data_IF_775114091459
#
_entry.id   IF_775114091459
#
_cell.length_a   1.000
_cell.length_b   1.000
_cell.length_c   1.000
_cell.angle_alpha   90.00
_cell.angle_beta   90.00
_cell.angle_gamma   90.00
#
_symmetry.space_group_name_H-M   'P 1'
#
loop_
_entity.id
_entity.type
_entity.pdbx_description
1 polymer ?
#
# COMPACT_ATOMS: atom_id res chain seq x y z
N UNK A 1 -23.45 -15.33 16.33
CA UNK A 1 -22.75 -13.84 15.77
C UNK A 1 -21.88 -13.38 16.46
N UNK A 2 -20.45 -13.64 16.30
CA UNK A 2 -19.15 -13.10 17.18
C UNK A 2 -19.01 -11.70 17.56
N UNK A 3 -19.38 -10.94 17.26
CA UNK A 3 -19.77 -9.50 17.30
C UNK A 3 -19.71 -8.84 18.22
N UNK A 4 -20.76 -9.23 19.06
CA UNK A 4 -20.86 -8.65 20.10
C UNK A 4 -19.91 -8.12 21.32
N UNK A 5 -19.02 -9.21 21.58
CA UNK A 5 -17.81 -9.25 22.28
C UNK A 5 -16.42 -8.33 21.37
N UNK A 6 -16.87 -7.44 20.24
CA UNK A 6 -15.19 -7.34 19.22
C UNK A 6 -16.05 -5.26 19.55
N UNK A 7 -14.67 -4.32 18.88
CA UNK A 7 -15.32 -3.26 18.83
C UNK A 7 -15.81 -2.86 17.95
N UNK A 8 -16.66 -4.04 17.03
CA UNK A 8 -17.51 -3.67 16.00
C UNK A 8 -18.99 -3.93 16.36
N UNK A 9 -19.02 -3.88 17.67
CA UNK A 9 -20.61 -4.32 18.36
C UNK A 9 -21.66 -3.68 17.88
N UNK A 10 -21.52 -2.02 18.12
CA UNK A 10 -22.49 -1.34 16.98
C UNK A 10 -22.25 -0.62 15.46
N UNK A 11 -21.46 -1.34 15.39
CA UNK A 11 -21.11 -0.88 13.73
C UNK A 11 -21.98 -1.23 12.79
N UNK A 12 -22.81 -0.72 11.40
CA UNK A 12 -23.85 -0.61 10.71
C UNK A 12 -23.44 -2.11 9.95
N UNK A 13 -24.35 -2.86 9.60
CA UNK A 13 -23.85 -3.99 8.88
C UNK A 13 -24.81 -3.51 7.38
N UNK A 14 -24.22 -3.32 6.42
CA UNK A 14 -24.41 -3.28 5.16
C UNK A 14 -24.76 -4.16 3.92
N UNK A 15 -25.86 -4.21 3.54
CA UNK A 15 -25.61 -5.76 2.64
C UNK A 15 -25.53 -4.65 1.18
N UNK A 16 -24.86 -5.73 0.22
CA UNK A 16 -23.64 -4.80 -0.64
C UNK A 16 -24.36 -5.96 -1.98
N UNK A 17 -24.80 -5.87 -3.05
CA UNK A 17 -24.60 -6.55 -4.59
C UNK A 17 -23.59 -6.17 -5.55
N UNK A 18 -22.88 -6.20 -5.17
CA UNK A 18 -21.51 -6.36 -6.16
C UNK A 18 -21.95 -6.59 -7.72
N UNK A 19 -22.68 -7.54 -8.35
CA UNK A 19 -22.22 -7.34 -9.17
C UNK A 19 -23.79 -6.64 -9.99
N UNK A 20 -25.01 -6.15 -9.51
CA UNK A 20 -25.70 -5.43 -9.77
C UNK A 20 -25.27 -3.92 -9.18
N UNK A 21 -23.93 -4.00 -8.38
CA UNK A 21 -23.66 -2.45 -7.60
C UNK A 21 -24.83 -1.70 -7.03
N UNK A 22 -25.48 -2.60 -6.15
CA UNK A 22 -26.94 -2.19 -5.55
C UNK A 22 -26.03 -1.89 -3.95
N UNK A 23 -26.70 -0.40 -3.26
CA UNK A 23 -26.08 -0.28 -2.25
C UNK A 23 -24.12 -0.15 -2.24
N UNK A 24 -23.82 0.52 -3.18
CA UNK A 24 -22.36 0.75 -3.32
C UNK A 24 -22.52 2.34 -2.56
N UNK A 25 -23.31 3.21 -2.84
CA UNK A 25 -22.97 4.79 -2.46
C UNK A 25 -23.80 4.47 -0.99
N UNK A 26 -23.88 3.82 -0.14
CA UNK A 26 -24.17 3.70 1.31
C UNK A 26 -23.10 3.69 1.91
N UNK A 27 -21.89 2.79 1.12
CA UNK A 27 -20.64 2.61 1.89
C UNK A 27 -19.76 3.91 1.72
N UNK A 28 -19.82 4.73 1.27
CA UNK A 28 -19.35 6.49 1.06
C UNK A 28 -19.12 6.99 2.37
N UNK A 29 -19.70 6.92 3.63
CA UNK A 29 -20.11 7.25 4.67
C UNK A 29 -18.74 7.34 5.61
N UNK A 30 -17.76 6.78 5.64
CA UNK A 30 -16.34 6.57 6.35
C UNK A 30 -15.35 8.46 6.33
N UNK A 31 -15.69 8.13 7.43
CA UNK A 31 -14.56 9.61 7.41
C UNK A 31 -13.14 9.51 6.66
N UNK A 32 -12.70 10.25 6.31
CA UNK A 32 -11.28 10.34 6.04
C UNK A 32 -10.44 10.62 7.51
N UNK A 33 -9.65 9.82 7.90
CA UNK A 33 -8.62 10.31 9.33
C UNK A 33 -8.01 11.47 8.99
N UNK A 34 -7.51 12.10 10.39
CA UNK A 34 -6.87 12.90 10.41
C UNK A 34 -5.35 12.49 10.02
N UNK A 35 -4.38 13.39 9.04
CA UNK A 35 -3.09 12.99 8.63
C UNK A 35 -2.16 13.71 9.16
N UNK A 36 -1.08 13.59 9.62
CA UNK A 36 0.12 14.50 9.76
C UNK A 36 1.11 14.37 8.52
N UNK A 37 1.26 15.91 7.85
CA UNK A 37 2.01 15.82 7.03
C UNK A 37 3.24 16.36 7.29
N UNK A 38 3.77 17.31 8.44
CA UNK A 38 4.35 17.67 9.09
C UNK A 38 5.59 16.68 10.18
N UNK A 39 5.02 15.22 9.99
CA UNK A 39 5.83 14.11 10.95
C UNK A 39 6.90 13.59 10.07
N UNK A 40 8.09 12.84 10.01
CA UNK A 40 9.48 12.04 9.46
C UNK A 40 8.13 11.37 8.26
N UNK A 41 8.86 11.20 7.24
CA UNK A 41 7.84 10.21 6.42
C UNK A 41 8.12 8.63 7.05
N UNK A 42 6.91 7.99 7.02
CA UNK A 42 7.30 6.42 6.92
C UNK A 42 5.98 6.30 6.07
N UNK A 43 7.16 5.25 5.25
CA UNK A 43 6.34 4.17 4.03
C UNK A 43 6.45 2.90 4.62
N UNK A 44 5.47 2.21 4.16
CA UNK A 44 5.41 0.67 3.90
C UNK A 44 5.55 -0.03 2.68
N UNK A 45 6.45 -0.49 1.97
CA UNK A 45 6.18 -1.15 0.99
C UNK A 45 5.00 -2.69 0.65
N UNK A 46 4.51 -2.47 -0.01
CA UNK A 46 3.01 -3.80 -0.09
C UNK A 46 3.24 -4.78 -0.93
N UNK A 47 3.84 -4.28 -2.09
CA UNK A 47 3.52 -4.65 -3.38
C UNK A 47 4.98 -4.44 -4.36
N UNK A 48 5.56 -5.17 -5.09
CA UNK A 48 6.54 -4.86 -6.67
C UNK A 48 5.79 -5.05 -7.45
N UNK A 49 6.02 -4.16 -8.39
CA UNK A 49 5.90 -4.31 -10.11
C UNK A 49 7.31 -4.04 -10.81
N UNK A 50 7.56 -5.12 -11.70
CA UNK A 50 8.50 -4.88 -12.91
C UNK A 50 7.26 -4.48 -14.02
N UNK A 51 7.81 -3.20 -14.76
CA UNK A 51 7.01 -2.06 -15.54
C UNK A 51 7.68 -2.70 -16.87
N UNK A 52 8.98 -3.06 -16.80
CA UNK A 52 9.27 -3.44 -18.53
C UNK A 52 8.73 -4.74 -19.28
N UNK A 53 8.23 -4.12 -20.53
CA UNK A 53 7.43 -5.22 -21.40
C UNK A 53 8.71 -6.52 -21.59
N UNK A 54 8.05 -7.31 -22.31
CA UNK A 54 9.01 -8.00 -22.72
C UNK A 54 9.36 -7.87 -24.47
N UNK A 55 11.04 -7.66 -24.35
CA UNK A 55 11.38 -7.29 -25.71
C UNK A 55 11.94 -6.17 -25.56
N UNK A 56 12.03 -5.08 -24.31
CA UNK A 56 12.67 -3.84 -23.96
C UNK A 56 13.84 -3.90 -24.21
N UNK A 57 14.56 -3.18 -24.88
CA UNK A 57 16.47 -3.18 -24.93
C UNK A 57 16.98 -2.27 -23.19
N UNK A 58 17.86 -2.67 -23.11
CA UNK A 58 19.04 -2.99 -22.20
C UNK A 58 18.89 -1.51 -21.80
N UNK A 59 18.93 -0.71 -22.35
CA UNK A 59 19.41 0.88 -22.86
C UNK A 59 17.96 1.31 -22.60
N UNK A 60 16.93 0.85 -22.71
CA UNK A 60 15.45 1.38 -22.05
C UNK A 60 14.89 1.15 -20.67
N UNK A 61 15.37 0.07 -20.05
CA UNK A 61 15.46 -0.32 -18.63
C UNK A 61 14.78 0.38 -17.85
N UNK A 62 14.08 -0.10 -17.12
CA UNK A 62 13.49 1.28 -15.93
C UNK A 62 13.46 0.57 -15.09
N UNK A 63 13.58 0.92 -13.57
CA UNK A 63 13.98 0.33 -12.34
C UNK A 63 12.57 0.29 -11.83
N UNK A 64 13.18 -1.22 -10.88
CA UNK A 64 11.63 -1.56 -10.07
C UNK A 64 10.68 -0.50 -9.49
N UNK A 65 9.47 -0.70 -9.68
CA UNK A 65 8.40 -0.25 -9.44
C UNK A 65 7.27 -0.55 -7.60
N UNK A 66 7.54 0.31 -6.86
CA UNK A 66 6.81 -0.24 -5.45
C UNK A 66 5.77 0.24 -5.36
N UNK A 67 4.83 -0.78 -5.15
CA UNK A 67 3.33 0.35 -4.56
C UNK A 67 3.35 0.17 -2.58
N UNK A 68 3.53 1.67 -2.35
CA UNK A 68 3.79 1.83 -1.09
C UNK A 68 2.43 2.65 -0.64
N UNK A 69 2.59 2.53 1.28
CA UNK A 69 1.46 3.37 1.82
C UNK A 69 2.09 3.77 2.80
N UNK A 70 2.13 5.28 2.37
CA UNK A 70 2.44 6.83 3.21
C UNK A 70 1.77 6.20 4.71
N UNK A 71 1.90 5.63 5.88
CA UNK A 71 1.37 6.01 7.49
C UNK A 71 1.47 7.17 7.92
N UNK A 72 2.31 8.13 7.64
CA UNK A 72 3.16 9.83 8.11
C UNK A 72 4.06 10.48 7.25
N UNK A 73 3.75 11.85 7.17
CA UNK A 73 4.52 12.29 6.18
C UNK A 73 3.89 12.59 4.85
N UNK A 74 4.54 13.83 4.34
CA UNK A 74 4.56 13.93 2.95
C UNK A 74 5.99 13.38 2.29
N UNK A 75 5.92 12.78 1.05
CA UNK A 75 6.92 12.43 -0.26
C UNK A 75 6.87 13.23 -1.24
N UNK A 76 7.68 13.71 -2.21
CA UNK A 76 7.81 14.37 -3.10
C UNK A 76 8.89 13.95 -4.41
N UNK A 77 8.35 14.20 -5.31
CA UNK A 77 9.18 13.72 -6.86
C UNK A 77 10.06 13.68 -6.28
N UNK A 78 11.18 13.34 -6.69
CA UNK A 78 13.26 13.58 -6.47
C UNK A 78 13.26 13.07 -4.89
N UNK A 79 12.78 12.63 -4.15
CA UNK A 79 13.13 12.35 -2.68
C UNK A 79 14.14 11.55 -2.70
N UNK A 80 14.95 11.13 -2.14
CA UNK A 80 15.85 10.35 -1.98
C UNK A 80 15.14 9.81 -0.63
N UNK A 81 14.93 7.70 -0.74
CA UNK A 81 14.49 7.23 0.24
C UNK A 81 15.31 6.07 0.47
N UNK A 82 15.78 5.77 2.23
CA UNK A 82 16.16 4.62 2.31
C UNK A 82 15.68 3.60 2.62
N UNK A 83 15.58 2.47 2.15
CA UNK A 83 15.01 1.17 2.20
C UNK A 83 15.27 0.34 3.35
N UNK A 84 14.97 0.25 4.04
CA UNK A 84 15.38 -1.10 5.00
C UNK A 84 14.56 -2.16 5.13
N UNK A 85 15.19 -3.26 4.52
CA UNK A 85 14.79 -4.26 3.89
C UNK A 85 15.32 -5.29 5.44
N UNK A 86 14.08 -6.45 5.33
CA UNK A 86 14.31 -7.61 6.63
C UNK A 86 15.03 -8.88 5.78
N UNK A 87 16.35 -8.75 5.10
CA UNK A 87 17.14 -9.49 4.28
C UNK A 87 17.98 -9.86 4.95
N UNK A 88 18.33 -11.45 6.01
CA UNK A 88 19.38 -11.79 6.00
C UNK A 88 20.24 -12.08 4.74
N UNK A 89 21.33 -11.04 4.30
CA UNK A 89 22.04 -11.35 3.41
C UNK A 89 22.98 -12.81 3.28
N UNK A 90 22.28 -13.58 2.23
CA UNK A 90 23.06 -14.69 1.95
C UNK A 90 24.74 -14.29 1.22
N UNK A 91 25.44 -14.20 1.73
CA UNK A 91 27.03 -14.38 1.01
C UNK A 91 27.19 -15.01 0.22
N UNK A 92 26.82 -14.68 -1.04
CA UNK A 92 27.37 -15.70 -2.11
C UNK A 92 29.05 -16.25 -1.90
N UNK A 93 29.51 -17.13 -1.29
CA UNK A 93 31.03 -17.38 -0.82
C UNK A 93 31.48 -17.63 -2.55
N UNK A 94 32.33 -17.21 -3.31
CA UNK A 94 32.64 -17.17 -4.18
C UNK A 94 34.07 -18.36 -4.00
N UNK A 95 34.15 -19.25 -4.75
CA UNK A 95 35.42 -20.62 -4.52
C UNK A 95 36.02 -19.94 -6.14
#
# INVERSE_FOLDING_TARGET
MFVAATVARDAPIILILAVYKSNVDVVCYIPIPKRDFSSKLKLMAICTFDVNMPGDDVMNFKSGVTGDSILEGMLRVGDEIEVRLIVSARTKKTR
#
